data_IF_164898772593
#
_entry.id   IF_164898772593
#
_cell.length_a   1.000
_cell.length_b   1.000
_cell.length_c   1.000
_cell.angle_alpha   90.00
_cell.angle_beta   90.00
_cell.angle_gamma   90.00
#
_symmetry.space_group_name_H-M   'P 1'
#
loop_
_entity.id
_entity.type
_entity.pdbx_description
1 polymer ?
#
# COMPACT_ATOMS: atom_id res chain seq x y z
N UNK A 1 -17.51 -23.26 38.71
CA UNK A 1 -16.50 -23.10 37.85
C UNK A 1 -16.56 -22.87 36.66
N UNK A 2 -16.25 -23.86 36.05
CA UNK A 2 -16.03 -24.04 34.61
C UNK A 2 -16.83 -23.18 33.53
N UNK A 3 -18.21 -23.44 33.85
CA UNK A 3 -18.88 -22.41 33.35
C UNK A 3 -18.71 -20.80 32.94
N UNK A 4 -17.96 -19.90 34.15
CA UNK A 4 -17.51 -18.80 33.25
C UNK A 4 -15.97 -18.51 33.90
N UNK A 5 -15.21 -19.75 33.83
CA UNK A 5 -13.97 -19.95 33.37
C UNK A 5 -13.20 -18.87 34.90
N UNK A 6 -11.72 -19.23 34.62
CA UNK A 6 -11.02 -18.74 36.06
C UNK A 6 -11.21 -17.20 36.64
N UNK A 7 -11.14 -16.59 34.90
CA UNK A 7 -11.34 -15.05 35.18
C UNK A 7 -12.90 -13.95 35.69
N UNK A 8 -14.00 -15.45 35.67
CA UNK A 8 -15.23 -14.54 35.87
C UNK A 8 -15.50 -13.21 35.49
N UNK A 9 -15.02 -13.02 34.31
CA UNK A 9 -15.46 -11.49 33.85
C UNK A 9 -16.84 -11.47 33.50
N UNK A 10 -17.21 -9.93 33.57
CA UNK A 10 -18.33 -9.39 33.13
C UNK A 10 -18.76 -9.09 31.84
N UNK A 11 -19.51 -9.62 31.28
CA UNK A 11 -19.89 -9.00 29.44
C UNK A 11 -19.00 -8.11 28.78
N UNK A 12 -19.17 -6.96 29.61
CA UNK A 12 -18.13 -5.79 28.50
C UNK A 12 -16.81 -6.36 28.83
N UNK A 13 -16.43 -6.63 30.11
CA UNK A 13 -14.68 -7.38 30.28
C UNK A 13 -14.39 -8.31 29.08
N UNK A 14 -15.35 -8.97 28.80
CA UNK A 14 -15.47 -10.53 27.94
C UNK A 14 -15.24 -9.63 26.51
N UNK A 15 -16.11 -8.50 26.27
CA UNK A 15 -15.97 -7.86 24.91
C UNK A 15 -14.03 -7.09 24.61
N UNK A 16 -14.12 -6.43 26.02
CA UNK A 16 -12.89 -5.68 25.85
C UNK A 16 -11.86 -6.47 25.85
N UNK A 17 -11.51 -7.95 26.14
CA UNK A 17 -10.46 -8.92 26.55
C UNK A 17 -10.35 -9.28 24.73
N UNK A 18 -11.59 -9.72 24.13
CA UNK A 18 -11.37 -9.91 22.83
C UNK A 18 -11.21 -8.84 21.88
N UNK A 19 -11.43 -8.04 21.91
CA UNK A 19 -10.96 -6.59 21.22
C UNK A 19 -9.46 -6.37 21.80
N UNK A 20 -9.03 -6.56 22.32
CA UNK A 20 -7.38 -6.23 22.86
C UNK A 20 -6.88 -7.65 22.32
N UNK A 21 -6.71 -8.65 22.28
CA UNK A 21 -6.71 -9.57 21.63
C UNK A 21 -6.22 -9.73 20.32
N UNK A 22 -7.61 -9.34 19.45
CA UNK A 22 -7.39 -9.06 17.99
C UNK A 22 -6.57 -7.96 17.61
N UNK A 23 -6.86 -7.10 18.72
CA UNK A 23 -5.55 -5.84 18.39
C UNK A 23 -4.38 -6.39 17.99
N UNK A 24 -4.04 -6.93 19.54
CA UNK A 24 -2.38 -7.46 19.70
C UNK A 24 -2.41 -8.72 18.25
N UNK A 25 -3.17 -8.95 17.67
CA UNK A 25 -3.09 -9.90 16.29
C UNK A 25 -2.59 -8.89 15.39
N UNK A 26 -3.91 -8.04 15.06
CA UNK A 26 -3.36 -6.59 13.75
C UNK A 26 -2.06 -6.18 13.97
N UNK A 27 -1.53 -5.79 15.29
CA UNK A 27 -0.39 -5.40 15.79
C UNK A 27 0.72 -6.16 15.07
N UNK A 28 0.56 -7.49 15.71
CA UNK A 28 1.47 -8.90 15.27
C UNK A 28 1.50 -8.88 13.72
N UNK A 29 0.59 -8.55 12.68
CA UNK A 29 0.44 -9.06 11.35
C UNK A 29 0.92 -7.85 10.60
N UNK A 30 0.71 -6.29 10.98
CA UNK A 30 0.92 -5.45 10.36
C UNK A 30 2.90 -4.73 10.68
N UNK A 31 2.95 -5.28 11.87
CA UNK A 31 4.09 -4.75 12.53
C UNK A 31 5.63 -5.94 12.05
N UNK A 32 4.92 -7.24 12.18
CA UNK A 32 5.92 -7.99 12.67
C UNK A 32 6.16 -8.83 11.16
N UNK A 33 4.58 -9.60 10.50
CA UNK A 33 4.91 -10.29 9.08
C UNK A 33 4.77 -9.35 7.88
N UNK A 34 3.83 -7.68 8.23
CA UNK A 34 3.93 -7.15 6.61
C UNK A 34 4.92 -6.23 6.64
N UNK A 35 5.40 -5.17 7.64
CA UNK A 35 6.46 -3.95 7.56
C UNK A 35 7.84 -4.88 7.76
N UNK A 36 7.84 -5.20 8.37
CA UNK A 36 8.98 -6.36 8.65
C UNK A 36 9.25 -7.00 8.00
N UNK A 37 8.92 -8.07 7.72
CA UNK A 37 9.84 -9.62 7.13
C UNK A 37 9.21 -9.86 5.95
N UNK A 38 8.26 -8.73 5.22
CA UNK A 38 7.78 -8.96 4.01
C UNK A 38 8.63 -7.97 3.34
N UNK A 39 8.23 -6.69 3.96
CA UNK A 39 8.82 -5.50 3.13
C UNK A 39 10.07 -5.16 3.89
N UNK A 40 10.82 -4.93 4.88
CA UNK A 40 12.19 -4.69 5.55
C UNK A 40 12.08 -3.50 5.90
N UNK A 41 11.21 -2.56 6.54
CA UNK A 41 11.17 -1.39 6.51
C UNK A 41 11.37 -0.94 7.97
N UNK A 42 11.72 -1.97 8.83
CA UNK A 42 12.10 -1.48 9.82
C UNK A 42 12.58 -2.61 10.50
N UNK A 43 13.42 -2.55 11.02
CA UNK A 43 14.05 -3.73 12.26
C UNK A 43 13.62 -3.85 13.53
N UNK A 44 13.09 -4.95 14.40
CA UNK A 44 12.69 -5.48 15.69
C UNK A 44 14.16 -6.16 16.14
N UNK A 45 13.78 -5.60 17.62
CA UNK A 45 14.65 -6.81 18.17
C UNK A 45 14.52 -8.08 18.61
N UNK A 46 15.15 -8.96 18.83
CA UNK A 46 15.14 -10.58 18.70
C UNK A 46 13.90 -10.91 19.81
N UNK A 47 13.70 -10.34 20.87
CA UNK A 47 12.43 -10.40 21.47
C UNK A 47 11.12 -10.23 21.29
N UNK A 48 10.97 -8.70 20.47
CA UNK A 48 9.59 -8.68 19.94
C UNK A 48 9.28 -9.41 18.65
N UNK A 49 10.69 -9.68 17.84
CA UNK A 49 10.55 -11.17 16.63
C UNK A 49 9.85 -12.59 17.10
N UNK A 50 10.55 -12.72 18.24
CA UNK A 50 9.78 -14.01 18.82
C UNK A 50 8.08 -13.99 19.77
N UNK A 51 8.10 -12.40 19.79
CA UNK A 51 6.98 -12.57 20.62
C UNK A 51 5.77 -12.67 19.36
N UNK A 52 5.95 -11.98 18.66
CA UNK A 52 5.08 -11.52 17.24
C UNK A 52 4.93 -12.92 16.70
N UNK A 53 5.82 -13.62 16.68
CA UNK A 53 5.90 -15.23 15.62
C UNK A 53 5.29 -16.22 16.54
N UNK A 54 5.25 -15.99 17.85
CA UNK A 54 4.74 -16.82 18.83
C UNK A 54 3.15 -16.70 19.07
N UNK A 55 2.60 -15.62 19.60
CA UNK A 55 1.79 -14.91 19.00
C UNK A 55 1.08 -15.35 17.76
N UNK A 56 1.15 -14.94 16.53
CA UNK A 56 0.88 -15.15 15.40
C UNK A 56 0.31 -16.59 14.95
N UNK A 57 1.30 -17.90 15.51
CA UNK A 57 1.77 -19.18 15.70
C UNK A 57 0.02 -19.69 16.73
N UNK A 58 -0.12 -19.03 17.72
CA UNK A 58 -0.71 -19.17 18.67
C UNK A 58 -2.39 -18.78 18.34
N UNK A 59 -2.87 -17.43 17.58
CA UNK A 59 -4.07 -16.91 17.51
C UNK A 59 -4.50 -17.02 16.28
N UNK A 60 -3.62 -17.43 15.25
CA UNK A 60 -3.78 -17.23 14.01
C UNK A 60 -3.47 -18.92 12.94
N UNK A 61 -2.50 -20.05 13.62
CA UNK A 61 -1.79 -20.90 13.01
C UNK A 61 -0.81 -20.13 11.66
N UNK A 62 -0.43 -19.07 11.91
CA UNK A 62 -0.21 -18.69 10.54
C UNK A 62 1.92 -18.72 10.88
N UNK A 63 2.37 -18.55 9.96
CA UNK A 63 4.04 -18.93 10.25
C UNK A 63 4.64 -18.10 9.47
N UNK A 64 6.06 -17.07 9.64
CA UNK A 64 6.24 -15.93 8.97
C UNK A 64 6.70 -16.64 7.43
N UNK A 65 7.44 -17.29 7.31
CA UNK A 65 7.49 -17.77 5.94
C UNK A 65 6.70 -17.96 5.15
N UNK A 66 5.47 -18.80 4.81
CA UNK A 66 4.50 -18.83 4.23
C UNK A 66 3.45 -17.03 3.80
N UNK A 67 3.70 -16.83 4.97
CA UNK A 67 2.82 -15.32 4.90
C UNK A 67 3.68 -14.36 3.91
N UNK A 68 5.04 -14.36 4.47
CA UNK A 68 5.82 -13.22 3.93
C UNK A 68 5.91 -13.97 2.45
N UNK A 69 6.23 -15.25 1.78
CA UNK A 69 6.00 -15.80 1.21
C UNK A 69 5.01 -15.10 -0.46
N UNK A 70 3.83 -15.18 0.10
CA UNK A 70 2.28 -15.16 -0.59
C UNK A 70 2.16 -13.84 -0.42
N UNK A 71 2.49 -12.78 0.59
CA UNK A 71 2.22 -11.64 0.00
C UNK A 71 3.64 -10.71 -0.58
N UNK A 72 4.71 -11.14 -0.69
CA UNK A 72 5.70 -10.95 -1.35
C UNK A 72 5.56 -11.40 -2.71
N UNK A 73 4.72 -12.56 -3.40
CA UNK A 73 4.41 -12.98 -4.71
C UNK A 73 3.01 -11.87 -5.18
N UNK A 74 2.22 -11.61 -3.97
CA UNK A 74 1.20 -10.85 -4.14
C UNK A 74 1.59 -9.38 -5.24
N UNK A 75 2.48 -8.97 -3.76
CA UNK A 75 3.32 -7.47 -4.80
C UNK A 75 4.19 -7.58 -5.78
N UNK A 76 5.20 -8.78 -6.53
CA UNK A 76 5.53 -9.19 -7.49
C UNK A 76 4.70 -9.12 -8.48
N UNK A 77 3.55 -9.96 -8.17
CA UNK A 77 2.57 -10.22 -9.54
C UNK A 77 1.25 -9.70 -9.23
N UNK A 78 0.76 -8.31 -8.70
CA UNK A 78 0.28 -7.58 -8.45
C UNK A 78 -0.94 -7.47 -9.77
N UNK A 79 -2.16 -7.89 -9.62
CA UNK A 79 -3.17 -7.56 -10.91
C UNK A 79 -2.94 -8.61 -12.02
N UNK A 80 -2.19 -9.51 -11.94
CA UNK A 80 -1.78 -10.38 -13.23
C UNK A 80 -2.41 -11.42 -12.48
N UNK A 81 -2.82 -12.95 -13.69
CA UNK A 81 -3.28 -13.83 -13.59
C UNK A 81 -2.32 -14.70 -12.16
N UNK A 82 -1.03 -14.54 -12.37
CA UNK A 82 -0.57 -15.18 -10.91
C UNK A 82 -0.85 -14.29 -9.56
N UNK A 83 -1.19 -13.35 -9.33
CA UNK A 83 -1.42 -13.43 -8.46
C UNK A 83 -2.17 -13.99 -7.41
N UNK A 84 -1.80 -14.42 -6.19
CA UNK A 84 -2.73 -15.19 -5.28
C UNK A 84 -4.05 -14.58 -4.63
N UNK A 85 -4.29 -13.43 -4.93
CA UNK A 85 -5.48 -12.75 -4.35
C UNK A 85 -6.19 -11.79 -5.31
N UNK A 86 -5.52 -11.54 -6.59
CA UNK A 86 -6.17 -10.37 -7.07
C UNK A 86 -7.54 -10.21 -7.32
N UNK A 87 -8.16 -9.16 -6.79
CA UNK A 87 -9.83 -9.13 -7.25
C UNK A 87 -9.97 -8.82 -8.75
N UNK A 88 -8.95 -8.31 -9.44
CA UNK A 88 -9.14 -8.26 -11.25
C UNK A 88 -9.27 -9.62 -11.64
N UNK A 89 -8.38 -10.37 -11.47
CA UNK A 89 -8.46 -11.89 -12.02
C UNK A 89 -9.46 -12.79 -11.51
N UNK A 90 -9.46 -12.52 -10.46
CA UNK A 90 -10.25 -13.57 -9.04
C UNK A 90 -11.90 -13.09 -8.79
N UNK A 91 -11.94 -11.93 -9.06
CA UNK A 91 -12.85 -11.42 -8.74
C UNK A 91 -13.50 -11.16 -7.40
N UNK A 92 -14.05 -9.66 -7.27
CA UNK A 92 -14.13 -9.52 -5.49
C UNK A 92 -14.71 -9.95 -4.59
N UNK A 93 -15.60 -10.77 -4.93
CA UNK A 93 -16.67 -11.77 -4.55
C UNK A 93 -16.17 -12.41 -3.47
N UNK A 94 -15.40 -13.18 -4.83
CA UNK A 94 -14.26 -14.39 -4.83
C UNK A 94 -13.01 -14.06 -3.44
N UNK A 95 -12.26 -13.29 -3.69
CA UNK A 95 -11.64 -12.55 -3.21
C UNK A 95 -12.15 -12.03 -1.12
N UNK A 96 -13.19 -11.59 -1.53
CA UNK A 96 -13.89 -11.03 -0.32
C UNK A 96 -13.95 -12.34 0.65
N UNK A 97 -14.77 -13.44 0.18
CA UNK A 97 -15.09 -14.81 0.35
C UNK A 97 -14.65 -15.72 0.84
N UNK A 98 -13.52 -15.85 0.11
CA UNK A 98 -12.35 -17.09 -0.10
C UNK A 98 -11.08 -17.03 0.24
N UNK A 99 -10.43 -15.65 1.01
CA UNK A 99 -9.15 -15.02 0.49
C UNK A 99 -8.44 -15.82 1.33
N UNK A 100 -8.98 -16.55 2.38
CA UNK A 100 -8.28 -17.60 3.60
C UNK A 100 -7.54 -18.68 2.67
N UNK A 101 -8.75 -19.00 2.19
CA UNK A 101 -8.59 -20.17 1.16
C UNK A 101 -7.61 -20.02 -0.13
N UNK A 102 -7.70 -18.80 -0.77
CA UNK A 102 -6.36 -18.46 -1.92
C UNK A 102 -5.40 -18.29 -0.87
N UNK A 103 -5.40 -17.91 0.23
CA UNK A 103 -3.91 -17.41 0.96
C UNK A 103 -3.39 -19.43 0.69
N UNK A 104 -4.71 -20.32 1.54
CA UNK A 104 -3.59 -21.61 2.05
C UNK A 104 -3.30 -22.21 0.77
N UNK A 105 -3.83 -21.95 -0.08
CA UNK A 105 -3.36 -22.68 -1.27
C UNK A 105 -1.67 -22.58 -2.10
N UNK A 106 -2.33 -21.11 -2.02
CA UNK A 106 -0.87 -20.47 -2.20
C UNK A 106 0.21 -20.86 -1.51
N UNK A 107 -0.04 -21.15 0.00
CA UNK A 107 1.00 -20.99 1.10
C UNK A 107 1.81 -22.43 0.84
N UNK A 108 0.90 -23.51 0.36
CA UNK A 108 1.17 -24.89 -0.03
C UNK A 108 1.98 -24.76 -1.35
N UNK A 109 2.66 -23.84 -2.20
CA UNK A 109 3.10 -23.68 -3.61
C UNK A 109 4.73 -23.51 -2.97
N UNK A 110 5.28 -24.66 -3.43
CA UNK A 110 6.28 -24.98 -2.66
C UNK A 110 8.08 -23.98 -3.79
N UNK A 111 7.12 -23.46 -4.65
CA UNK A 111 7.96 -22.98 -5.87
C UNK A 111 7.83 -21.28 -5.08
N UNK A 112 6.42 -20.97 -4.69
CA UNK A 112 6.39 -19.51 -4.33
C UNK A 112 6.79 -19.22 -3.09
N UNK A 113 7.07 -20.53 -1.52
CA UNK A 113 8.20 -21.14 -0.59
C UNK A 113 9.51 -20.44 -1.09
N UNK A 114 10.43 -20.70 -2.17
CA UNK A 114 11.19 -21.38 -2.34
C UNK A 114 11.92 -19.60 -2.85
N UNK A 115 11.13 -19.10 -3.40
CA UNK A 115 11.53 -17.90 -5.09
C UNK A 115 11.03 -16.43 -3.76
N UNK A 116 9.75 -16.61 -2.87
CA UNK A 116 9.65 -15.11 -2.59
C UNK A 116 9.74 -15.31 -0.58
N UNK A 117 10.02 -16.41 -0.07
CA UNK A 117 9.87 -17.02 1.24
C UNK A 117 11.34 -16.47 1.73
N UNK A 118 12.01 -16.47 0.96
CA UNK A 118 14.01 -16.26 1.12
C UNK A 118 13.88 -15.08 2.40
N UNK A 119 14.66 -15.37 3.03
CA UNK A 119 15.44 -14.54 4.28
C UNK A 119 14.06 -14.76 5.59
N UNK A 120 13.67 -15.33 5.60
CA UNK A 120 12.43 -15.62 6.90
C UNK A 120 13.10 -16.33 7.95
N UNK A 121 12.80 -16.43 8.97
CA UNK A 121 13.10 -17.24 10.09
C UNK A 121 13.23 -18.92 9.59
N UNK A 122 14.57 -19.47 10.60
CA UNK A 122 14.57 -20.98 9.80
C UNK A 122 15.33 -21.38 11.26
N UNK A 123 15.30 -21.40 12.32
CA UNK A 123 15.66 -21.66 13.77
C UNK A 123 15.12 -22.64 13.95
N UNK A 124 15.42 -23.89 15.15
CA UNK A 124 15.15 -24.84 15.51
C UNK A 124 13.37 -24.40 16.14
N UNK A 125 12.87 -23.59 16.91
CA UNK A 125 11.62 -23.19 17.26
C UNK A 125 11.16 -22.88 15.79
N UNK A 126 11.19 -22.64 14.74
CA UNK A 126 10.01 -22.20 13.73
C UNK A 126 10.11 -23.79 13.11
N UNK A 127 11.23 -24.58 12.68
CA UNK A 127 11.14 -26.08 12.38
C UNK A 127 10.65 -27.06 13.32
N UNK A 128 10.25 -27.11 14.71
CA UNK A 128 10.01 -28.07 15.31
C UNK A 128 8.91 -27.84 16.43
N UNK A 129 8.47 -26.60 16.14
CA UNK A 129 7.16 -25.97 17.26
C UNK A 129 6.13 -25.43 15.91
N UNK A 130 6.68 -23.98 15.72
CA UNK A 130 5.80 -23.77 14.52
C UNK A 130 5.27 -24.04 13.32
N UNK A 131 6.28 -24.64 12.07
CA UNK A 131 6.26 -25.29 11.17
C UNK A 131 5.06 -26.86 11.30
N UNK A 132 5.86 -27.11 12.52
CA UNK A 132 5.70 -28.72 12.90
C UNK A 132 3.90 -29.14 13.55
N UNK A 133 4.01 -28.06 14.31
CA UNK A 133 2.21 -28.46 14.80
C UNK A 133 1.80 -26.91 14.52
N UNK A 134 1.79 -26.72 13.41
CA UNK A 134 0.63 -25.24 12.74
C UNK A 134 -0.28 -25.24 13.53
N UNK A 135 -1.23 -26.19 13.85
CA UNK A 135 -2.40 -26.33 14.40
C UNK A 135 -2.44 -25.92 15.93
N UNK A 136 -1.32 -26.74 16.09
CA UNK A 136 -1.11 -26.61 18.17
C UNK A 136 -1.56 -25.10 18.96
N UNK A 137 -0.75 -24.61 17.61
CA UNK A 137 -1.10 -22.91 18.50
C UNK A 137 -2.29 -22.23 18.76
N UNK A 138 -3.28 -22.34 17.88
CA UNK A 138 -4.93 -22.28 17.55
C UNK A 138 -5.31 -23.38 18.41
N UNK A 139 -4.79 -24.91 19.14
CA UNK A 139 -5.43 -25.68 19.68
C UNK A 139 -5.22 -25.04 20.95
N UNK A 140 -3.85 -25.16 21.55
CA UNK A 140 -3.29 -23.94 22.65
C UNK A 140 -4.54 -23.13 22.98
N UNK A 141 -4.54 -22.06 22.44
CA UNK A 141 -5.49 -20.95 22.54
C UNK A 141 -6.87 -21.55 22.80
N UNK A 142 -7.52 -22.13 21.98
CA UNK A 142 -8.53 -22.59 22.71
C UNK A 142 -8.87 -23.62 24.02
N UNK A 143 -7.81 -23.99 24.48
CA UNK A 143 -7.74 -24.66 25.61
C UNK A 143 -7.69 -23.36 26.43
N UNK A 144 -6.67 -22.28 26.07
CA UNK A 144 -6.38 -21.17 27.23
C UNK A 144 -7.76 -20.51 27.19
N UNK A 145 -8.70 -20.31 26.23
CA UNK A 145 -9.52 -19.38 26.10
C UNK A 145 -10.90 -20.03 26.96
N UNK A 146 -11.02 -21.41 26.74
CA UNK A 146 -11.77 -21.81 27.68
C UNK A 146 -11.73 -22.04 28.87
N UNK A 147 -10.22 -22.11 29.76
CA UNK A 147 -9.79 -22.40 31.12
C UNK A 147 -9.97 -20.78 31.23
N UNK A 148 -9.69 -19.61 31.42
CA UNK A 148 -9.85 -18.58 31.30
C UNK A 148 -11.17 -17.74 31.47
N UNK A 149 -11.78 -17.90 30.24
CA UNK A 149 -13.51 -17.56 30.55
C UNK A 149 -14.47 -18.80 30.36
N UNK A 150 -14.18 -19.80 30.59
CA UNK A 150 -15.52 -20.43 30.81
C UNK A 150 -16.11 -20.89 29.22
N UNK A 151 -17.22 -21.42 29.21
CA UNK A 151 -17.83 -22.07 27.50
C UNK A 151 -17.78 -21.14 26.58
N UNK A 152 -17.90 -19.43 27.14
CA UNK A 152 -18.31 -18.75 26.03
C UNK A 152 -16.74 -18.31 25.46
N UNK A 153 -15.59 -18.66 26.10
CA UNK A 153 -14.15 -18.83 25.65
C UNK A 153 -13.95 -19.71 24.20
N UNK A 154 -15.08 -20.58 23.42
CA UNK A 154 -14.93 -20.67 22.45
C UNK A 154 -15.69 -19.67 21.59
N UNK A 155 -16.26 -18.90 21.70
CA UNK A 155 -17.04 -17.87 21.12
C UNK A 155 -15.74 -16.83 21.15
N UNK A 156 -15.17 -16.24 21.80
CA UNK A 156 -13.61 -15.79 21.65
C UNK A 156 -13.04 -15.82 20.94
N UNK A 157 -12.76 -17.11 20.55
CA UNK A 157 -12.04 -18.15 20.11
C UNK A 157 -12.05 -18.09 18.80
N UNK A 158 -13.34 -18.56 18.28
CA UNK A 158 -14.45 -18.26 16.97
C UNK A 158 -14.08 -16.80 16.20
N UNK A 159 -14.15 -15.71 17.58
CA UNK A 159 -13.63 -14.34 16.84
C UNK A 159 -12.18 -13.88 16.28
N UNK A 160 -11.40 -14.77 17.01
CA UNK A 160 -9.93 -14.60 16.93
C UNK A 160 -9.82 -15.18 15.60
N UNK A 161 -10.28 -16.56 15.53
CA UNK A 161 -9.84 -17.19 14.10
C UNK A 161 -10.33 -16.42 12.89
N UNK A 162 -11.60 -15.73 13.29
CA UNK A 162 -12.49 -15.23 11.96
C UNK A 162 -11.25 -14.22 11.85
N UNK A 163 -10.88 -13.51 12.39
CA UNK A 163 -10.61 -11.80 12.06
C UNK A 163 -10.20 -11.55 11.33
N UNK A 164 -8.22 -12.35 10.99
CA UNK A 164 -8.05 -11.86 10.03
C UNK A 164 -8.29 -12.31 9.00
N UNK A 165 -8.68 -13.73 8.72
CA UNK A 165 -9.04 -14.14 7.30
C UNK A 165 -10.54 -12.90 6.57
N UNK A 166 -11.20 -12.45 7.87
CA UNK A 166 -12.34 -11.16 7.21
C UNK A 166 -11.45 -10.57 6.68
N UNK A 167 -10.61 -9.66 7.82
CA UNK A 167 -10.37 -8.27 7.77
C UNK A 167 -8.93 -8.12 6.66
N UNK A 168 -7.77 -9.14 6.60
CA UNK A 168 -6.78 -9.05 6.26
C UNK A 168 -6.79 -9.27 4.44
N UNK A 169 -7.55 -10.88 4.69
CA UNK A 169 -7.95 -11.44 3.32
C UNK A 169 -8.91 -11.38 2.81
N UNK A 170 -9.64 -10.77 3.17
CA UNK A 170 -11.65 -10.29 2.94
C UNK A 170 -11.02 -8.73 2.55
N UNK A 171 -11.44 -7.75 3.56
CA UNK A 171 -11.30 -6.91 3.11
C UNK A 171 -10.15 -5.67 2.81
N UNK A 172 -8.53 -6.33 3.27
CA UNK A 172 -7.86 -5.11 2.64
C UNK A 172 -7.25 -6.32 1.12
N UNK A 173 -7.33 -7.32 0.89
CA UNK A 173 -6.98 -8.11 -0.57
C UNK A 173 -8.29 -7.44 -1.51
N UNK A 174 -9.27 -7.29 -1.17
CA UNK A 174 -10.37 -7.47 -2.03
C UNK A 174 -10.92 -5.93 -1.81
N UNK A 175 -11.38 -5.23 -0.93
CA UNK A 175 -11.69 -3.97 -1.37
C UNK A 175 -10.72 -3.13 -1.70
N UNK A 176 -9.57 -3.32 -0.60
CA UNK A 176 -8.62 -2.55 -0.83
C UNK A 176 -7.96 -2.74 -2.36
N UNK A 177 -8.03 -3.41 -3.15
CA UNK A 177 -8.10 -2.66 -4.57
C UNK A 177 -9.12 -2.88 -6.07
N UNK A 178 -10.38 -2.43 -4.95
CA UNK A 178 -11.50 -2.11 -5.30
C UNK A 178 -11.92 -1.14 -5.55
N UNK A 179 -12.05 -0.69 -4.31
CA UNK A 179 -13.00 0.93 -3.77
C UNK A 179 -11.97 1.63 -2.77
N UNK A 180 -12.07 2.87 -2.95
CA UNK A 180 -11.34 3.70 -1.90
C UNK A 180 -10.66 4.63 -2.84
N UNK A 181 -10.45 5.67 -2.12
CA UNK A 181 -9.24 7.06 -3.02
C UNK A 181 -7.71 5.98 -3.22
N UNK A 182 -7.09 7.13 -3.91
CA UNK A 182 -6.19 6.87 -4.18
C UNK A 182 -4.96 8.62 -3.95
N UNK A 183 -3.99 8.43 -3.11
CA UNK A 183 -2.87 9.37 -3.63
C UNK A 183 -2.31 9.52 -4.60
N UNK A 184 -1.76 8.43 -5.40
CA UNK A 184 -0.99 7.85 -6.23
C UNK A 184 -1.13 7.07 -7.06
N UNK A 185 -0.97 7.55 -8.40
CA UNK A 185 -1.57 6.50 -9.69
C UNK A 185 -0.22 5.40 -9.87
N UNK A 186 -0.35 4.24 -9.37
CA UNK A 186 0.66 3.41 -9.74
C UNK A 186 -0.29 2.30 -10.74
N UNK A 187 0.69 1.18 -11.23
CA UNK A 187 0.29 0.56 -11.94
C UNK A 187 -1.04 -0.51 -11.20
N UNK A 188 -0.86 -0.96 -10.42
CA UNK A 188 -1.95 -1.69 -9.13
C UNK A 188 -2.98 -0.79 -8.74
N UNK A 189 -3.92 -1.67 -9.06
CA UNK A 189 -5.90 -1.29 -8.82
C UNK A 189 -5.49 -1.18 -7.12
N UNK A 190 -4.59 -0.94 -6.43
CA UNK A 190 -4.49 -0.78 -4.77
C UNK A 190 -5.28 0.94 -4.36
N UNK A 191 -6.59 0.86 -3.27
CA UNK A 191 -7.31 2.31 -3.04
C UNK A 191 -6.68 1.89 -1.56
N UNK A 192 -7.12 3.34 -1.07
CA UNK A 192 -7.00 3.48 0.36
C UNK A 192 -8.39 3.62 0.56
N UNK A 193 -8.97 2.40 1.48
CA UNK A 193 -10.55 2.61 1.97
C UNK A 193 -10.79 3.67 2.82
N UNK A 194 -10.41 3.43 4.31
CA UNK A 194 -10.73 5.10 5.31
C UNK A 194 -9.02 5.51 5.33
N UNK A 195 -9.62 6.73 6.08
CA UNK A 195 -8.10 7.58 5.89
C UNK A 195 -8.01 7.29 7.81
N UNK A 196 -8.95 6.12 8.27
CA UNK A 196 -8.23 6.30 10.18
C UNK A 196 -7.70 5.82 10.26
N UNK A 197 -7.16 4.47 9.30
CA UNK A 197 -6.50 3.47 9.77
C UNK A 197 -5.91 2.66 10.99
N UNK A 198 -7.44 2.19 12.03
CA UNK A 198 -7.73 1.84 13.39
C UNK A 198 -7.75 0.43 13.10
N UNK A 199 -8.67 0.31 12.22
CA UNK A 199 -9.65 -1.57 12.60
C UNK A 199 -8.33 -2.25 12.10
N UNK A 200 -7.10 -2.15 11.19
CA UNK A 200 -6.79 -3.26 10.78
C UNK A 200 -5.09 -2.25 11.17
N UNK A 201 -4.94 -1.37 11.69
CA UNK A 201 -3.35 -1.05 12.22
C UNK A 201 -2.98 -0.50 10.61
N UNK A 202 -3.88 0.39 10.02
CA UNK A 202 -3.21 1.15 8.89
C UNK A 202 -3.24 0.25 7.63
N UNK A 203 -3.26 -0.72 7.89
CA UNK A 203 -3.40 -1.71 6.60
C UNK A 203 -4.57 -0.88 5.43
N UNK A 204 -5.62 -0.47 6.08
CA UNK A 204 -6.98 0.42 4.99
C UNK A 204 -5.91 1.44 4.18
N UNK A 205 -4.59 1.94 4.57
CA UNK A 205 -3.72 2.83 3.56
C UNK A 205 -3.35 1.90 2.80
N UNK A 206 -3.75 1.34 2.26
CA UNK A 206 -3.48 0.09 0.70
C UNK A 206 -3.03 0.65 -1.03
N UNK A 207 -3.69 1.93 -0.86
CA UNK A 207 -2.54 2.78 -2.21
C UNK A 207 -1.11 3.23 -2.11
N UNK A 208 -1.49 3.93 -0.72
CA UNK A 208 0.29 4.38 -0.38
C UNK A 208 1.22 3.49 -0.16
N UNK A 209 0.64 2.13 0.37
CA UNK A 209 1.53 1.05 0.52
C UNK A 209 2.10 0.23 -1.09
N UNK A 210 0.91 0.05 -1.40
CA UNK A 210 1.50 -0.09 -2.80
C UNK A 210 2.33 0.26 -3.82
N UNK A 211 2.26 1.77 -3.21
CA UNK A 211 3.05 2.83 -3.82
C UNK A 211 4.66 2.94 -3.56
N UNK A 212 4.39 2.34 -2.34
CA UNK A 212 5.96 2.73 -1.60
C UNK A 212 5.99 1.38 -0.54
N UNK A 213 5.67 -0.13 -1.14
CA UNK A 213 5.99 -1.06 0.05
C UNK A 213 6.82 -0.72 0.93
N UNK A 214 8.27 -0.54 0.65
CA UNK A 214 9.24 -0.55 1.83
C UNK A 214 9.29 0.41 2.66
N UNK A 215 7.92 1.53 2.93
CA UNK A 215 8.21 2.49 3.62
C UNK A 215 7.49 1.92 5.11
N UNK A 216 8.51 2.29 6.00
CA UNK A 216 7.39 2.10 7.75
C UNK A 216 6.40 2.37 7.74
N UNK A 217 5.58 3.58 7.16
CA UNK A 217 5.07 4.25 7.60
C UNK A 217 3.87 4.67 5.94
N UNK A 218 2.58 4.09 6.33
CA UNK A 218 1.83 4.06 5.48
C UNK A 218 0.91 5.40 5.12
N UNK A 219 0.70 6.30 6.22
CA UNK A 219 0.29 7.50 5.77
C UNK A 219 1.01 8.45 5.63
N UNK A 220 0.51 9.22 4.66
CA UNK A 220 1.43 10.45 3.61
C UNK A 220 0.86 11.42 4.06
N UNK A 221 -0.64 11.58 3.86
CA UNK A 221 -1.62 12.63 4.03
C UNK A 221 -1.89 12.92 5.80
N UNK A 222 -1.98 14.57 5.88
CA UNK A 222 -2.04 14.95 7.23
C UNK A 222 -3.29 14.04 7.82
N UNK A 223 -4.19 14.12 7.31
CA UNK A 223 -5.83 13.52 7.81
C UNK A 223 -5.33 11.67 8.00
N UNK A 224 -4.43 11.36 7.32
CA UNK A 224 -4.20 9.75 7.34
C UNK A 224 -3.56 9.66 8.94
N UNK A 225 -4.33 8.45 9.57
CA UNK A 225 -4.09 7.88 10.64
C UNK A 225 -3.34 7.02 10.28
N UNK A 226 -2.11 6.40 10.95
CA UNK A 226 -1.47 4.91 10.53
C UNK A 226 -1.16 4.65 12.11
N UNK A 227 -2.08 3.14 12.77
CA UNK A 227 -2.03 3.06 13.96
C UNK A 227 -0.40 1.91 14.14
N UNK A 228 -0.14 1.51 13.16
CA UNK A 228 0.64 0.50 12.78
C UNK A 228 1.94 1.67 13.32
N UNK A 229 1.85 2.72 12.75
CA UNK A 229 3.19 3.96 12.80
C UNK A 229 2.94 4.40 14.28
N UNK A 230 2.05 4.14 14.87
CA UNK A 230 2.02 5.31 16.20
C UNK A 230 2.80 4.25 17.04
N UNK A 231 2.65 2.41 16.26
CA UNK A 231 2.83 1.55 17.38
C UNK A 231 4.46 1.46 16.94
N UNK A 232 4.99 1.74 16.03
CA UNK A 232 6.55 1.76 15.57
C UNK A 232 6.99 2.50 15.84
N UNK A 233 6.68 3.73 16.49
CA UNK A 233 7.34 4.96 17.17
C UNK A 233 7.00 4.54 18.64
N UNK A 234 6.54 4.23 19.31
CA UNK A 234 6.34 3.75 20.72
C UNK A 234 7.14 2.28 20.69
N UNK A 235 7.28 1.55 20.00
CA UNK A 235 8.60 0.64 20.25
C UNK A 235 10.41 1.21 20.07
N UNK A 236 10.18 2.84 19.19
CA UNK A 236 11.41 3.26 18.49
C UNK A 236 12.25 3.97 19.65
N UNK A 237 10.73 4.25 20.33
CA UNK A 237 11.56 5.04 21.90
C UNK A 237 11.64 4.25 22.94
N UNK A 238 11.16 3.38 22.88
CA UNK A 238 11.36 2.20 23.79
C UNK A 238 12.49 1.50 23.38
N UNK A 239 13.37 1.83 21.91
CA UNK A 239 14.60 1.06 21.74
C UNK A 239 14.65 -0.48 21.37
N UNK A 240 13.03 -0.67 20.67
CA UNK A 240 13.21 -1.80 20.89
C UNK A 240 12.90 -2.37 19.12
N UNK A 241 12.78 -1.12 18.13
CA UNK A 241 12.56 -1.48 17.28
C UNK A 241 13.74 -0.21 16.15
N UNK A 242 13.49 -0.71 14.88
CA UNK A 242 14.74 0.26 14.37
C UNK A 242 14.15 0.89 12.81
N UNK A 243 13.85 2.00 12.31
CA UNK A 243 12.69 2.35 11.32
C UNK A 243 14.08 2.37 10.10
N UNK A 244 14.15 1.39 8.89
CA UNK A 244 14.75 1.35 7.84
C UNK A 244 14.79 2.43 6.45
N UNK A 245 13.29 2.34 6.69
CA UNK A 245 12.96 3.18 5.04
C UNK A 245 11.81 4.13 5.74
N UNK A 246 11.39 4.88 5.18
CA UNK A 246 10.21 5.45 5.06
C UNK A 246 10.13 5.74 3.17
N UNK A 247 8.67 6.32 3.02
CA UNK A 247 8.50 6.76 1.47
C UNK A 247 9.27 8.52 1.55
N UNK A 248 10.29 8.50 -0.02
CA UNK A 248 10.95 9.33 -0.08
C UNK A 248 10.24 11.08 0.10
N UNK A 249 10.95 11.86 0.57
CA UNK A 249 10.55 13.32 0.37
C UNK A 249 11.45 13.89 -0.54
N UNK A 250 11.13 14.78 -0.95
CA UNK A 250 10.95 15.79 -2.56
C UNK A 250 11.40 16.91 -1.59
N UNK A 251 12.53 17.48 -1.65
CA UNK A 251 12.87 18.60 -0.90
C UNK A 251 12.87 19.85 -1.94
N UNK A 252 12.02 20.87 -1.87
CA UNK A 252 12.10 21.91 -2.56
C UNK A 252 12.96 23.11 -2.05
N UNK A 253 14.20 23.43 -2.94
CA UNK A 253 15.07 24.65 -2.80
C UNK A 253 14.87 26.09 -3.26
N UNK A 254 14.18 27.41 -2.75
CA UNK A 254 13.53 28.27 -3.10
C UNK A 254 15.48 28.68 -3.79
N UNK A 255 14.87 29.57 -5.14
CA UNK A 255 15.81 30.21 -6.42
C UNK A 255 16.48 29.04 -6.38
N UNK A 256 16.33 27.74 -6.82
CA UNK A 256 16.99 26.46 -7.29
C UNK A 256 16.17 27.06 -8.89
N UNK A 257 16.84 27.27 -10.00
CA UNK A 257 16.10 27.40 -11.38
C UNK A 257 17.54 26.18 -12.46
N UNK A 258 17.94 25.74 -11.73
CA UNK A 258 18.63 24.47 -12.98
C UNK A 258 18.51 23.40 -12.50
N UNK A 259 18.39 22.57 -13.93
CA UNK A 259 18.04 20.81 -13.60
C UNK A 259 19.15 20.36 -13.83
N UNK A 260 19.88 20.07 -12.81
CA UNK A 260 20.58 19.36 -12.59
C UNK A 260 20.79 17.58 -11.85
N UNK A 261 22.12 17.25 -12.19
CA UNK A 261 21.89 15.84 -11.71
C UNK A 261 21.43 15.39 -10.28
N UNK A 262 21.43 16.52 -9.35
CA UNK A 262 20.48 15.92 -7.92
C UNK A 262 18.89 16.19 -8.17
N UNK A 263 18.63 17.12 -9.14
CA UNK A 263 17.39 17.82 -9.41
C UNK A 263 16.61 16.17 -10.12
N UNK A 264 17.34 15.69 -10.82
CA UNK A 264 17.09 14.85 -11.80
C UNK A 264 17.11 13.35 -10.81
N UNK A 265 17.57 12.99 -10.05
CA UNK A 265 17.61 12.07 -8.94
C UNK A 265 16.30 12.23 -7.74
N UNK A 266 16.94 13.51 -7.51
CA UNK A 266 15.17 13.85 -6.72
C UNK A 266 14.24 13.99 -7.71
N UNK A 267 13.16 13.97 -8.39
CA UNK A 267 12.52 13.75 -9.68
C UNK A 267 12.07 12.09 -9.59
N UNK A 268 13.22 11.42 -9.97
CA UNK A 268 12.89 9.92 -9.78
C UNK A 268 12.27 9.24 -8.60
N UNK A 269 13.49 9.34 -7.53
CA UNK A 269 13.13 8.74 -6.40
C UNK A 269 11.04 9.40 -5.28
N UNK A 270 11.10 10.68 -6.47
CA UNK A 270 9.53 11.19 -6.00
C UNK A 270 8.87 10.81 -6.83
N UNK A 271 8.62 10.32 -8.16
CA UNK A 271 8.24 10.17 -9.50
C UNK A 271 6.53 10.06 -9.17
N UNK A 272 6.26 9.39 -8.01
CA UNK A 272 4.65 8.97 -7.45
C UNK A 272 3.61 10.47 -7.40
N UNK A 273 4.63 10.92 -6.41
CA UNK A 273 4.53 12.38 -5.75
C UNK A 273 4.45 13.78 -6.89
N UNK A 274 5.46 13.34 -7.55
CA UNK A 274 5.13 14.27 -9.30
C UNK A 274 4.08 14.01 -10.04
N UNK A 275 3.85 12.55 -10.17
CA UNK A 275 2.59 12.62 -11.22
C UNK A 275 0.92 12.78 -10.46
N UNK A 276 1.14 12.70 -8.78
CA UNK A 276 0.34 13.19 -8.40
C UNK A 276 -0.20 14.95 -8.12
N UNK A 277 1.23 15.37 -8.15
CA UNK A 277 1.33 16.62 -8.10
C UNK A 277 0.83 17.13 -9.97
N UNK A 278 1.22 16.86 -11.00
CA UNK A 278 0.91 17.27 -12.42
C UNK A 278 -0.39 17.06 -12.45
N UNK A 279 -1.15 16.15 -11.46
CA UNK A 279 -2.81 15.16 -11.69
C UNK A 279 -3.78 17.36 -11.11
N UNK A 280 -2.71 17.27 -9.86
CA UNK A 280 -3.24 18.72 -9.08
C UNK A 280 -3.11 20.26 -9.77
N UNK A 281 -1.62 20.07 -10.07
CA UNK A 281 -1.31 21.41 -10.78
C UNK A 281 -1.62 21.76 -12.25
N UNK A 282 -1.45 20.75 -13.40
CA UNK A 282 -1.64 20.55 -14.64
C UNK A 282 -3.22 20.52 -15.19
N UNK A 283 -3.43 18.82 -14.56
CA UNK A 283 -4.87 18.22 -15.60
C UNK A 283 -5.73 18.98 -14.54
N UNK A 284 -5.87 19.13 -12.95
CA UNK A 284 -7.02 19.91 -12.89
C UNK A 284 -7.21 21.08 -13.28
N UNK A 285 -6.89 22.02 -13.10
CA UNK A 285 -6.95 23.23 -13.49
C UNK A 285 -7.36 23.26 -14.78
N UNK A 286 -6.38 22.93 -15.76
CA UNK A 286 -6.94 22.95 -17.34
C UNK A 286 -8.05 22.21 -17.46
N UNK A 287 -8.46 20.92 -17.15
CA UNK A 287 -9.89 20.28 -17.17
C UNK A 287 -10.96 21.40 -16.46
N UNK A 288 -10.56 22.00 -15.37
CA UNK A 288 -11.66 22.67 -14.58
C UNK A 288 -11.91 23.91 -15.79
N UNK A 289 -11.03 24.57 -16.72
CA UNK A 289 -10.99 25.97 -17.40
C UNK A 289 -11.92 25.26 -18.94
N UNK A 290 -11.42 24.36 -19.10
CA UNK A 290 -12.25 23.81 -20.57
C UNK A 290 -14.17 23.06 -20.04
N UNK A 291 -13.78 22.82 -18.77
CA UNK A 291 -15.47 22.80 -18.49
C UNK A 291 -16.21 23.65 -18.22
N UNK A 292 -15.36 24.91 -17.78
CA UNK A 292 -16.23 26.22 -18.53
C UNK A 292 -17.06 26.78 -19.00
N UNK A 293 -16.00 26.55 -20.58
CA UNK A 293 -15.98 27.33 -22.10
C UNK A 293 -16.47 26.31 -22.44
N UNK A 294 -17.00 24.69 -21.76
CA UNK A 294 -17.94 23.51 -22.90
C UNK A 294 -19.69 24.30 -22.74
N UNK A 295 -19.93 24.01 -23.87
CA UNK A 295 -21.50 23.81 -23.96
C UNK A 295 -21.76 22.69 -23.65
N UNK A 296 -22.78 22.48 -23.74
CA UNK A 296 -23.46 21.00 -22.63
C UNK A 296 -23.57 20.02 -23.14
N UNK A 297 -23.17 20.24 -24.81
CA UNK A 297 -23.11 18.65 -25.56
C UNK A 297 -22.24 18.35 -25.30
N UNK A 298 -20.63 19.51 -24.95
CA UNK A 298 -19.63 18.89 -24.90
C UNK A 298 -19.03 18.42 -23.10
N UNK A 299 -19.84 19.25 -22.18
CA UNK A 299 -19.57 18.84 -20.48
C UNK A 299 -19.61 18.02 -20.09
N UNK A 300 -20.65 17.32 -20.50
CA UNK A 300 -20.73 15.79 -19.83
C UNK A 300 -19.15 14.81 -20.23
N UNK A 301 -18.94 14.94 -21.41
CA UNK A 301 -17.70 14.21 -21.45
C UNK A 301 -16.23 14.84 -20.57
N UNK A 302 -16.36 15.86 -20.51
CA UNK A 302 -15.28 16.47 -19.69
C UNK A 302 -15.43 15.90 -18.25
N UNK A 303 -16.79 16.29 -17.69
CA UNK A 303 -16.63 15.91 -16.06
C UNK A 303 -15.62 14.64 -15.89
N UNK A 304 -15.71 13.51 -16.57
CA UNK A 304 -14.72 12.63 -16.45
C UNK A 304 -13.32 12.78 -16.69
N UNK A 305 -13.41 13.80 -17.23
CA UNK A 305 -11.56 13.96 -18.07
C UNK A 305 -10.77 13.93 -17.02
N UNK A 306 -10.51 14.86 -15.74
CA UNK A 306 -9.65 14.89 -14.69
C UNK A 306 -9.60 13.10 -14.06
N UNK A 307 -10.34 12.30 -13.72
CA UNK A 307 -9.96 10.89 -13.85
C UNK A 307 -9.46 10.08 -14.57
N UNK A 308 -9.43 10.23 -16.27
CA UNK A 308 -9.30 9.45 -16.68
C UNK A 308 -8.22 9.75 -17.35
N UNK A 309 -7.85 10.88 -17.87
CA UNK A 309 -6.16 11.83 -18.26
C UNK A 309 -5.25 11.93 -16.93
N UNK A 310 -5.97 11.34 -15.78
CA UNK A 310 -4.66 10.84 -14.50
C UNK A 310 -4.65 9.67 -15.20
N UNK A 311 -5.66 8.76 -14.84
CA UNK A 311 -5.17 7.02 -14.49
C UNK A 311 -3.92 6.96 -15.25
N UNK A 312 -3.70 6.29 -14.30
CA UNK A 312 -2.24 4.66 -15.06
C UNK A 312 -3.06 4.04 -15.98
N UNK A 313 -2.43 3.95 -17.62
CA UNK A 313 -2.75 3.71 -18.32
C UNK A 313 -2.93 1.56 -18.86
N UNK A 314 -2.36 1.24 -17.66
CA UNK A 314 -2.56 -0.53 -17.75
C UNK A 314 -4.01 -0.31 -16.79
N UNK A 315 -3.93 0.40 -16.34
CA UNK A 315 -6.08 0.18 -15.42
C UNK A 315 -6.96 0.96 -16.36
N UNK A 316 -6.39 1.21 -17.74
CA UNK A 316 -7.70 1.85 -18.59
C UNK A 316 -8.44 0.47 -19.49
N UNK A 317 -9.40 0.25 -19.50
CA UNK A 317 -10.16 -0.88 -20.24
C UNK A 317 -9.88 0.28 -21.91
N UNK A 318 -10.57 -0.86 -22.89
CA UNK A 318 -10.45 0.14 -24.00
C UNK A 318 -12.32 1.42 -24.24
N UNK A 319 -12.94 0.82 -23.85
CA UNK A 319 -13.89 2.19 -23.55
C UNK A 319 -13.26 3.27 -22.57
N UNK A 320 -12.55 3.32 -21.86
CA UNK A 320 -11.77 4.47 -21.46
C UNK A 320 -10.92 5.09 -22.28
N UNK A 321 -10.16 4.66 -23.36
CA UNK A 321 -9.33 4.82 -24.03
C UNK A 321 -10.45 5.87 -25.31
N UNK A 322 -10.86 5.25 -25.84
CA UNK A 322 -12.21 5.37 -26.88
C UNK A 322 -12.69 7.07 -25.96
N UNK A 323 -12.99 6.71 -24.65
CA UNK A 323 -13.56 8.27 -24.48
C UNK A 323 -12.14 9.27 -24.22
N UNK A 324 -11.11 9.21 -24.39
CA UNK A 324 -10.04 9.42 -23.75
C UNK A 324 -9.92 10.58 -25.23
N UNK A 325 -9.30 9.64 -26.20
CA UNK A 325 -9.18 10.40 -27.91
C UNK A 325 -10.89 11.23 -28.08
N UNK A 326 -12.18 10.96 -27.47
CA UNK A 326 -13.22 11.93 -27.41
C UNK A 326 -12.94 12.89 -27.11
N UNK A 327 -11.83 13.30 -25.85
CA UNK A 327 -12.12 14.35 -25.11
C UNK A 327 -10.32 15.07 -25.55
N UNK A 328 -10.14 14.48 -25.73
CA UNK A 328 -8.29 14.98 -26.52
C UNK A 328 -8.59 15.56 -28.00
N UNK A 329 -9.92 15.27 -28.70
CA UNK A 329 -9.93 15.75 -29.92
C UNK A 329 -11.05 16.94 -29.54
N UNK A 330 -11.32 17.35 -28.65
CA UNK A 330 -12.21 19.01 -28.47
C UNK A 330 -11.42 19.64 -27.83
N UNK A 331 -10.20 19.75 -27.57
CA UNK A 331 -8.87 20.28 -26.49
C UNK A 331 -8.33 19.89 -27.22
N UNK A 332 -7.13 21.13 -27.99
CA UNK A 332 -5.32 20.82 -27.70
C UNK A 332 -4.82 20.75 -26.99
N UNK A 333 -5.27 21.74 -25.92
CA UNK A 333 -4.39 22.02 -24.69
C UNK A 333 -4.82 20.60 -24.10
N UNK A 334 -5.86 20.17 -23.83
CA UNK A 334 -6.48 19.16 -22.91
C UNK A 334 -5.13 17.90 -23.88
N UNK A 335 -4.74 17.93 -24.60
CA UNK A 335 -4.19 16.22 -25.49
C UNK A 335 -3.09 16.28 -25.38
N UNK A 336 -2.16 18.06 -25.34
CA UNK A 336 -0.69 18.70 -25.01
C UNK A 336 -0.97 18.15 -23.31
N UNK A 337 -1.59 17.97 -22.62
CA UNK A 337 -1.15 17.89 -20.89
C UNK A 337 -1.21 16.61 -21.02
N UNK A 338 -1.79 15.74 -21.51
CA UNK A 338 -1.86 13.96 -22.23
C UNK A 338 -0.56 13.47 -22.05
N UNK A 339 -0.46 13.93 -23.70
CA UNK A 339 0.84 13.61 -24.53
C UNK A 339 2.23 13.69 -23.64
N UNK A 340 2.40 14.95 -22.74
CA UNK A 340 3.07 15.20 -21.67
C UNK A 340 3.17 14.80 -20.75
N UNK A 341 2.10 14.40 -20.26
CA UNK A 341 2.08 13.23 -18.73
C UNK A 341 2.19 12.08 -19.66
N UNK A 342 2.40 11.24 -20.39
CA UNK A 342 2.38 10.03 -20.90
C UNK A 342 4.26 9.63 -21.10
N UNK A 343 4.86 11.38 -21.65
CA UNK A 343 5.99 11.80 -22.20
C UNK A 343 7.26 11.44 -20.86
N UNK A 344 6.33 11.84 -19.63
CA UNK A 344 7.27 12.02 -18.38
C UNK A 344 6.91 10.39 -17.93
N UNK A 345 6.02 9.61 -18.07
CA UNK A 345 6.11 8.29 -17.75
C UNK A 345 6.96 7.32 -18.32
N UNK A 346 6.88 7.81 -19.78
CA UNK A 346 8.13 7.33 -20.12
C UNK A 346 9.65 7.44 -20.25
N UNK A 347 9.74 8.40 -19.59
CA UNK A 347 11.38 8.56 -19.33
C UNK A 347 12.05 7.89 -17.76
N UNK A 348 10.97 7.62 -16.64
CA UNK A 348 10.81 6.93 -15.77
C UNK A 348 11.23 5.46 -16.08
N UNK A 349 10.44 4.84 -17.44
CA UNK A 349 10.36 3.36 -17.62
C UNK A 349 11.77 3.23 -18.09
N UNK A 350 12.41 4.15 -18.97
CA UNK A 350 13.76 4.14 -19.64
C UNK A 350 14.46 3.96 -19.17
N UNK A 351 14.65 5.05 -17.82
CA UNK A 351 16.28 6.17 -17.46
C UNK A 351 16.27 5.16 -16.03
N UNK A 352 15.60 4.46 -15.63
CA UNK A 352 15.62 3.30 -14.34
C UNK A 352 16.99 3.21 -14.05
N UNK A 353 17.69 3.08 -15.55
CA UNK A 353 19.27 2.40 -14.93
C UNK A 353 20.06 3.63 -15.40
N UNK A 354 19.78 4.74 -15.86
CA UNK A 354 20.75 5.70 -16.36
C UNK A 354 20.68 7.38 -16.06
N UNK A 355 21.05 8.10 -15.43
CA UNK A 355 21.31 9.25 -14.66
C UNK A 355 21.40 10.06 -15.73
N UNK A 356 22.24 10.24 -16.28
CA UNK A 356 22.54 10.99 -17.63
C UNK A 356 21.73 11.15 -18.98
N UNK A 357 21.19 9.94 -19.05
CA UNK A 357 19.59 10.26 -20.13
C UNK A 357 18.58 10.72 -19.60
N UNK A 358 18.05 10.12 -18.10
CA UNK A 358 17.29 10.85 -17.42
C UNK A 358 17.41 12.62 -17.51
N UNK A 359 18.71 12.53 -17.31
CA UNK A 359 18.89 14.51 -17.13
C UNK A 359 18.24 15.19 -18.31
N UNK A 360 19.27 14.19 -19.55
CA UNK A 360 18.67 14.70 -20.86
C UNK A 360 17.28 14.59 -21.22
N UNK A 361 16.86 13.56 -21.25
CA UNK A 361 15.26 13.99 -21.44
C UNK A 361 14.51 14.73 -20.58
N UNK A 362 14.75 15.14 -19.04
CA UNK A 362 14.29 15.97 -18.22
C UNK A 362 14.41 17.31 -19.04
N UNK A 363 15.67 17.64 -19.21
CA UNK A 363 15.74 18.99 -19.95
C UNK A 363 15.01 18.94 -20.92
N UNK A 364 14.60 18.08 -22.31
CA UNK A 364 13.86 18.19 -23.15
C UNK A 364 12.76 18.42 -22.75
N UNK A 365 11.87 17.10 -22.11
CA UNK A 365 10.55 17.35 -21.62
C UNK A 365 10.28 18.69 -21.05
N UNK A 366 11.28 19.57 -20.13
CA UNK A 366 10.83 21.03 -19.47
C UNK A 366 10.53 21.38 -20.52
N UNK A 367 11.75 21.81 -21.47
CA UNK A 367 11.98 22.69 -22.79
C UNK A 367 10.61 23.10 -23.40
N UNK A 368 10.22 21.81 -24.01
CA UNK A 368 8.66 21.13 -24.77
C UNK A 368 7.58 21.93 -23.58
N UNK A 369 8.05 21.61 -22.16
CA UNK A 369 6.58 21.94 -21.36
C UNK A 369 6.35 23.91 -21.36
N UNK A 370 7.68 24.41 -21.20
CA UNK A 370 7.75 25.85 -21.68
C UNK A 370 7.23 26.56 -23.07
N UNK A 371 7.63 25.49 -24.07
CA UNK A 371 7.10 26.12 -25.25
C UNK A 371 5.89 25.91 -25.69
N UNK A 372 4.94 25.16 -24.85
CA UNK A 372 3.65 24.63 -25.35
C UNK A 372 2.71 25.19 -25.12
N UNK A 373 2.90 26.80 -24.45
CA UNK A 373 1.78 27.99 -24.26
C UNK A 373 0.99 27.92 -23.40
N UNK A 374 1.04 26.59 -22.73
CA UNK A 374 0.19 26.54 -21.45
C UNK A 374 0.68 26.98 -20.07
N UNK A 375 0.11 27.86 -19.81
CA UNK A 375 0.52 28.08 -18.25
C UNK A 375 0.69 27.05 -17.37
N UNK A 376 -0.08 26.22 -17.25
CA UNK A 376 -0.36 25.16 -15.88
C UNK A 376 1.23 24.31 -16.11
N UNK A 377 1.62 23.77 -17.60
CA UNK A 377 2.76 23.25 -17.88
C UNK A 377 4.16 24.09 -17.48
N UNK A 378 4.10 25.33 -17.73
CA UNK A 378 5.23 26.54 -17.09
C UNK A 378 5.52 26.36 -15.71
N UNK A 379 4.09 26.80 -15.37
CA UNK A 379 4.42 26.55 -14.00
C UNK A 379 5.45 24.96 -13.24
N UNK A 380 4.21 24.49 -13.83
CA UNK A 380 4.84 22.52 -13.62
C UNK A 380 6.08 22.52 -13.73
N UNK A 381 6.86 23.12 -14.69
CA UNK A 381 8.37 22.70 -15.25
C UNK A 381 9.22 23.69 -14.64
N UNK A 382 8.75 25.28 -14.20
CA UNK A 382 9.55 25.59 -13.58
C UNK A 382 9.56 25.32 -11.92
N UNK A 383 8.24 24.66 -11.23
CA UNK A 383 8.74 23.69 -10.22
C UNK A 383 9.39 22.70 -10.03
N UNK A 384 9.67 21.84 -11.07
CA UNK A 384 10.62 20.29 -11.17
C UNK A 384 11.48 21.23 -10.80
N UNK A 385 12.40 22.24 -11.76
CA UNK A 385 13.93 22.72 -11.08
C UNK A 385 13.99 22.68 -9.65
N UNK A 386 13.26 23.04 -8.62
CA UNK A 386 13.53 23.17 -7.48
C UNK A 386 13.65 22.46 -6.81
N UNK A 387 13.44 20.98 -7.11
CA UNK A 387 13.44 19.58 -6.73
C UNK A 387 14.99 19.32 -6.16
N UNK A 388 15.15 18.81 -5.10
CA UNK A 388 16.83 18.16 -4.53
C UNK A 388 16.28 17.04 -3.49
N UNK A 389 17.47 16.57 -3.83
CA UNK A 389 17.99 15.55 -2.44
C UNK A 389 17.73 16.01 -1.27
N UNK A 390 18.78 17.02 -1.14
CA UNK A 390 19.10 18.03 0.01
C UNK A 390 17.91 18.77 0.38
N UNK A 391 17.82 19.22 1.39
CA UNK A 391 17.13 20.40 2.54
C UNK A 391 18.18 21.55 1.94
N UNK A 392 17.59 22.50 2.15
CA UNK A 392 17.94 23.97 1.93
C UNK A 392 18.81 24.09 3.23
N UNK A 393 20.12 24.18 3.17
CA UNK A 393 21.46 24.46 4.32
C UNK A 393 21.78 23.35 4.79
N UNK A 394 21.73 22.13 4.31
CA UNK A 394 22.49 20.89 4.60
C UNK A 394 23.65 21.19 4.17
#
# INVERSE_FOLDING_TARGET
MWYNGLLDLSAWQLVAVTLLMTHVTIVSVTIYLHRYSAHRALELNGALKHFFRFWLWLTTAQNTREWTAVHRKHHAKCETPDDPHSPVHKGLSTVLRKGAELYREEARNPETLRIYGKNCPDDWVERNVYSRYKLGGIALMAVIDLALFGTIGITIWAVQMMWIPFWAAGVVNGLGHAIGYRNFECRDAATNLVPWGIVIGGEELHNNHHTYPNSAKLSVKRWEFDMGWAWIRLLCLLRLAKVQRVAPIAHRVEGKASLDMDTAMAILNNRFQIMAQYRKLVIAPLVSQELGQADASVRHRLRRAKRLLSRETSLLEDRHHLRIEGMLAHSQALKTIYEKRLALQQIWARTSANGHDMLAAMKDWVHEAEASGIQALRDFAAQLKTYSLRPTGA
#
